data_IF_968191084574
#
_entry.id   IF_968191084574
#
_cell.length_a   1.000
_cell.length_b   1.000
_cell.length_c   1.000
_cell.angle_alpha   90.00
_cell.angle_beta   90.00
_cell.angle_gamma   90.00
#
_symmetry.space_group_name_H-M   'P 1'
#
loop_
_entity.id
_entity.type
_entity.pdbx_description
1 polymer ?
#
# COMPACT_ATOMS: atom_id res chain seq x y z
N UNK A 1 8.14 -12.35 0.28
CA UNK A 1 7.78 -13.30 0.98
C UNK A 1 6.48 -13.87 1.34
N UNK A 2 6.37 -15.31 0.27
CA UNK A 2 4.99 -15.61 0.59
C UNK A 2 4.47 -16.56 1.68
N UNK A 3 5.51 -17.15 2.10
CA UNK A 3 5.56 -18.47 2.60
C UNK A 3 5.63 -17.49 4.22
N UNK A 4 6.27 -16.56 4.43
CA UNK A 4 6.40 -16.17 5.75
C UNK A 4 4.59 -14.66 6.47
N UNK A 5 4.68 -15.62 7.58
CA UNK A 5 3.11 -14.92 8.35
C UNK A 5 3.72 -14.03 9.59
N UNK A 6 3.05 -12.84 9.61
CA UNK A 6 2.95 -11.96 10.71
C UNK A 6 2.40 -13.03 12.11
N UNK A 7 3.51 -13.11 12.90
CA UNK A 7 2.71 -13.83 14.23
C UNK A 7 1.63 -12.55 14.76
N UNK A 8 1.66 -11.38 15.17
CA UNK A 8 0.70 -10.30 15.30
C UNK A 8 0.61 -8.89 14.31
N UNK A 9 0.06 -9.46 13.52
CA UNK A 9 -0.41 -8.49 12.57
C UNK A 9 -0.69 -7.04 12.94
N UNK A 10 -0.25 -5.57 12.49
CA UNK A 10 -0.44 -4.36 13.01
C UNK A 10 -1.76 -4.35 12.21
N UNK A 11 -2.44 -3.16 12.85
CA UNK A 11 -3.61 -2.40 12.03
C UNK A 11 -3.30 -0.88 11.53
N UNK A 12 -3.58 -0.84 10.67
CA UNK A 12 -3.31 0.28 9.68
C UNK A 12 -4.73 0.97 8.55
N UNK A 13 -5.28 1.82 9.88
CA UNK A 13 -6.95 2.07 8.92
C UNK A 13 -6.69 3.65 8.07
N UNK A 14 -5.85 4.54 8.88
CA UNK A 14 -5.29 5.54 7.63
C UNK A 14 -3.79 5.45 6.65
N UNK A 15 -3.84 5.63 5.83
CA UNK A 15 -2.06 5.68 5.01
C UNK A 15 -2.05 6.31 4.07
N UNK A 16 -1.12 6.54 3.29
CA UNK A 16 -0.86 7.09 2.41
C UNK A 16 0.10 7.13 1.15
N UNK A 17 0.09 7.28 0.20
CA UNK A 17 1.46 6.91 -0.80
C UNK A 17 1.90 8.34 -1.53
N UNK A 18 3.18 8.61 -1.50
CA UNK A 18 4.20 9.50 -1.59
C UNK A 18 5.28 9.34 -2.78
N UNK A 19 5.04 9.46 -3.82
CA UNK A 19 6.81 8.99 -4.87
C UNK A 19 6.96 10.37 -4.86
N UNK A 20 8.71 10.24 -4.84
CA UNK A 20 9.32 11.55 -4.94
C UNK A 20 10.05 11.01 -6.70
N UNK A 21 10.04 9.94 -7.40
CA UNK A 21 10.52 9.87 -8.68
C UNK A 21 9.89 10.33 -9.80
N UNK A 22 10.38 11.35 -10.51
CA UNK A 22 10.27 12.05 -11.63
C UNK A 22 9.85 11.14 -12.40
N UNK A 23 10.06 10.15 -13.12
CA UNK A 23 10.19 9.28 -14.27
C UNK A 23 9.40 7.82 -14.27
N UNK A 24 7.98 8.10 -12.95
CA UNK A 24 7.48 7.39 -12.67
C UNK A 24 5.85 8.09 -12.44
N UNK A 25 5.36 7.16 -13.91
CA UNK A 25 3.83 7.44 -13.89
C UNK A 25 2.99 7.05 -12.90
N UNK A 26 2.29 7.79 -12.69
CA UNK A 26 1.26 8.01 -10.99
C UNK A 26 0.70 6.38 -11.32
N UNK A 27 -0.09 5.83 -12.30
CA UNK A 27 -0.62 4.70 -12.86
C UNK A 27 0.20 3.73 -11.43
N UNK A 28 1.53 3.78 -12.04
CA UNK A 28 2.20 2.59 -11.65
C UNK A 28 2.78 2.49 -10.14
N UNK A 29 2.80 4.20 -9.23
CA UNK A 29 2.78 4.28 -8.02
C UNK A 29 1.60 3.93 -7.36
N UNK A 30 0.01 3.92 -7.97
CA UNK A 30 -0.98 3.51 -7.46
C UNK A 30 -0.86 1.92 -7.59
N UNK A 31 -0.75 1.41 -8.68
CA UNK A 31 -0.46 0.16 -8.92
C UNK A 31 0.66 -1.26 -8.00
N UNK A 32 1.46 0.05 -7.02
CA UNK A 32 2.31 -0.11 -6.81
C UNK A 32 2.09 -0.64 -5.16
N UNK A 33 1.29 0.77 -4.66
CA UNK A 33 0.78 0.70 -3.11
C UNK A 33 -0.45 0.05 -3.35
N UNK A 34 -1.35 -0.29 -4.13
CA UNK A 34 -2.17 -1.17 -4.21
C UNK A 34 -2.15 -2.64 -3.29
N UNK A 35 -0.94 -2.94 -4.82
CA UNK A 35 -0.10 -4.78 -4.39
C UNK A 35 0.14 -4.96 -2.83
N UNK A 36 1.08 -3.73 -2.64
CA UNK A 36 1.73 -3.72 -1.10
C UNK A 36 0.92 -3.52 -0.40
N UNK A 37 0.12 -2.88 -0.06
CA UNK A 37 -1.04 -2.76 0.51
C UNK A 37 -1.97 -4.86 0.75
N UNK A 38 -2.29 -5.22 -0.34
CA UNK A 38 -2.93 -7.05 -0.71
C UNK A 38 -1.89 -7.35 0.12
N UNK A 39 -0.88 -7.33 -0.30
CA UNK A 39 0.61 -8.26 0.46
C UNK A 39 0.42 -7.88 1.99
N UNK A 40 0.47 -6.77 2.41
CA UNK A 40 0.20 -6.87 3.93
C UNK A 40 -0.87 -7.69 4.51
N UNK A 41 -1.76 -7.06 3.73
CA UNK A 41 -2.88 -8.18 4.03
C UNK A 41 -2.92 -9.66 4.40
N UNK A 42 -2.39 -10.61 3.40
CA UNK A 42 -1.60 -11.53 2.91
C UNK A 42 -0.47 -12.09 4.19
N UNK A 43 -0.09 -10.97 4.58
CA UNK A 43 1.01 -11.24 5.30
C UNK A 43 0.20 -11.08 6.79
N UNK A 44 -0.44 -10.95 7.31
CA UNK A 44 -1.59 -11.15 8.04
C UNK A 44 -1.70 -9.73 8.87
N UNK A 45 -1.20 -8.75 8.56
CA UNK A 45 -2.11 -7.38 8.49
C UNK A 45 -3.50 -6.94 8.29
N UNK A 46 -4.39 -5.95 9.44
CA UNK A 46 -5.41 -5.58 9.15
C UNK A 46 -5.52 -4.18 8.75
N UNK A 47 -5.09 -4.07 7.25
CA UNK A 47 -4.72 -2.94 6.10
C UNK A 47 -5.72 -2.33 5.63
N UNK A 48 -6.56 -1.42 5.48
CA UNK A 48 -7.39 -0.81 4.94
C UNK A 48 -6.38 -0.90 2.95
N UNK A 49 -7.36 -1.75 2.29
CA UNK A 49 -6.55 -1.44 0.62
C UNK A 49 -6.94 -0.29 0.01
N UNK A 50 -7.76 0.72 0.54
CA UNK A 50 -8.31 1.64 0.03
C UNK A 50 -7.56 2.93 0.21
N UNK A 51 -6.85 3.93 -0.66
CA UNK A 51 -6.22 5.13 -0.05
C UNK A 51 -7.39 6.15 -0.06
N UNK A 52 -6.95 6.93 1.52
CA UNK A 52 -7.63 7.99 2.36
C UNK A 52 -7.57 9.10 1.29
N UNK A 53 -6.67 9.25 0.45
CA UNK A 53 -6.21 10.50 -0.83
C UNK A 53 -5.92 9.53 -2.13
N UNK A 54 -7.05 9.71 -3.14
CA UNK A 54 -7.38 10.08 -4.10
C UNK A 54 -6.77 11.14 -4.60
N UNK A 55 -6.02 10.69 -5.79
CA UNK A 55 -4.91 12.23 -6.26
C UNK A 55 -4.27 13.02 -5.29
N UNK A 56 -2.80 13.05 -5.54
CA UNK A 56 -2.15 14.38 -5.65
C UNK A 56 -1.92 14.49 -6.59
N UNK A 57 -2.89 15.45 -8.06
CA UNK A 57 -2.73 16.21 -8.89
C UNK A 57 -2.15 17.17 -8.34
N UNK A 58 -1.14 17.56 -8.48
CA UNK A 58 -0.70 19.58 -8.51
C UNK A 58 -1.61 19.72 -9.15
#
# INVERSE_FOLDING_TARGET
>A
MMNKKMVNGGTVINWICINFSRNVQESVTHGFCSKLAQMCGISGMNINPNLVLHKCTP
#
